data_IF_637607515594
#
_entry.id   IF_637607515594
#
_cell.length_a   1.000
_cell.length_b   1.000
_cell.length_c   1.000
_cell.angle_alpha   90.00
_cell.angle_beta   90.00
_cell.angle_gamma   90.00
#
_symmetry.space_group_name_H-M   'P 1'
#
loop_
_entity.id
_entity.type
_entity.pdbx_description
1 polymer ?
#
# COMPACT_ATOMS: atom_id res chain seq x y z
N UNK A 1 16.24 -1.35 -0.97
CA UNK A 1 15.76 0.31 -0.84
C UNK A 1 15.27 0.45 -2.55
N UNK A 2 13.79 1.15 -2.91
CA UNK A 2 13.37 1.93 -3.67
C UNK A 2 14.80 3.13 -4.06
N UNK A 3 14.69 3.43 -5.58
CA UNK A 3 15.41 4.11 -6.20
C UNK A 3 15.32 5.72 -5.69
N UNK A 4 14.16 5.82 -4.98
CA UNK A 4 13.34 7.28 -4.78
C UNK A 4 13.43 7.55 -2.83
N UNK A 5 13.92 6.43 -2.38
CA UNK A 5 14.05 6.39 -0.46
C UNK A 5 15.55 6.95 -0.84
N UNK A 6 15.25 8.07 0.49
CA UNK A 6 16.30 8.68 0.77
C UNK A 6 16.48 9.01 2.35
N UNK A 7 17.71 8.21 2.65
CA UNK A 7 17.96 7.92 3.83
C UNK A 7 18.74 9.29 4.47
N UNK A 8 17.90 9.16 6.06
CA UNK A 8 17.55 9.95 6.92
C UNK A 8 18.40 10.39 8.20
N UNK A 9 19.19 9.15 8.17
CA UNK A 9 20.19 8.61 9.96
C UNK A 9 21.34 8.15 9.66
N UNK A 10 22.12 8.97 10.01
CA UNK A 10 23.77 8.57 10.15
C UNK A 10 23.74 7.24 10.49
N UNK A 11 23.15 6.84 10.85
CA UNK A 11 23.36 5.10 12.01
C UNK A 11 22.22 4.18 10.48
N UNK A 12 22.07 4.46 9.98
CA UNK A 12 20.99 3.76 9.19
C UNK A 12 21.08 2.31 9.11
N UNK A 13 22.71 1.95 8.42
CA UNK A 13 22.91 0.29 8.23
C UNK A 13 22.96 -0.20 9.73
N UNK A 14 23.85 0.65 10.65
CA UNK A 14 24.08 0.54 12.13
C UNK A 14 23.22 -0.20 12.46
N UNK A 15 21.26 0.25 12.58
CA UNK A 15 20.37 -0.20 13.01
C UNK A 15 19.92 -1.51 12.75
N UNK A 16 19.83 -2.17 11.58
CA UNK A 16 20.07 -2.96 10.85
C UNK A 16 21.04 -4.19 11.27
N UNK A 17 22.62 -3.88 11.31
CA UNK A 17 23.31 -4.34 11.50
C UNK A 17 23.14 -4.85 13.27
N UNK A 18 22.65 -3.96 14.01
CA UNK A 18 22.74 -4.21 15.73
C UNK A 18 21.36 -5.20 15.60
N UNK A 19 19.78 -5.05 15.13
CA UNK A 19 18.79 -6.34 14.75
C UNK A 19 18.94 -7.42 14.44
N UNK A 20 20.05 -7.86 13.86
CA UNK A 20 20.51 -8.88 13.07
C UNK A 20 21.67 -9.31 14.19
N UNK A 21 22.13 -9.01 14.88
CA UNK A 21 22.84 -9.33 15.95
C UNK A 21 22.30 -9.68 17.06
N UNK A 22 21.08 -8.99 17.49
CA UNK A 22 20.45 -9.15 18.83
C UNK A 22 19.46 -10.45 18.59
N UNK A 23 19.08 -10.71 16.91
CA UNK A 23 17.93 -11.50 17.02
C UNK A 23 18.18 -11.96 16.33
N UNK A 24 18.18 -13.39 15.41
CA UNK A 24 18.44 -13.99 14.33
C UNK A 24 16.61 -13.58 13.20
N UNK A 25 16.45 -12.61 12.87
CA UNK A 25 15.03 -11.96 12.67
C UNK A 25 15.31 -12.10 10.79
N UNK A 26 14.69 -12.87 10.61
CA UNK A 26 14.82 -13.69 8.81
C UNK A 26 14.58 -11.83 8.05
N UNK A 27 13.38 -11.50 8.32
CA UNK A 27 13.08 -9.98 7.58
C UNK A 27 12.72 -8.84 8.81
N UNK A 28 13.23 -7.65 8.18
CA UNK A 28 13.37 -6.35 9.17
C UNK A 28 12.29 -5.40 8.31
N UNK A 29 11.53 -4.85 8.74
CA UNK A 29 11.55 -3.49 8.12
C UNK A 29 11.61 -2.16 8.64
N UNK A 30 12.32 -1.34 7.72
CA UNK A 30 12.49 -0.17 8.74
C UNK A 30 11.56 0.97 8.57
N UNK A 31 10.66 0.74 7.54
CA UNK A 31 9.46 1.96 7.32
C UNK A 31 9.48 2.95 6.53
N UNK A 32 8.59 3.61 6.33
CA UNK A 32 8.85 5.08 5.48
C UNK A 32 7.95 6.30 5.75
N UNK A 33 8.55 7.44 5.69
CA UNK A 33 8.56 9.11 6.09
C UNK A 33 8.28 9.93 4.97
N UNK A 34 7.25 11.02 4.93
CA UNK A 34 6.94 11.87 4.28
C UNK A 34 7.44 12.95 4.38
N UNK A 35 7.74 13.84 3.63
CA UNK A 35 8.12 15.29 4.00
C UNK A 35 7.19 15.93 4.75
N UNK A 36 6.52 16.68 6.12
CA UNK A 36 5.72 17.73 6.80
C UNK A 36 5.17 18.78 5.65
N UNK A 37 6.54 19.68 4.86
CA UNK A 37 6.58 20.50 4.04
C UNK A 37 5.28 20.48 2.93
N UNK A 38 4.25 21.05 3.08
CA UNK A 38 3.22 21.05 2.15
C UNK A 38 3.96 21.44 0.78
N UNK A 39 3.82 20.29 -0.24
CA UNK A 39 4.43 20.56 -1.76
C UNK A 39 2.97 21.07 -2.69
N UNK A 40 4.18 21.62 -3.77
CA UNK A 40 2.90 22.19 -4.76
C UNK A 40 1.80 21.47 -5.44
N UNK A 41 0.50 22.18 -5.62
CA UNK A 41 -1.05 21.85 -6.29
C UNK A 41 -1.03 20.26 -6.31
N UNK A 42 0.04 20.30 -7.65
CA UNK A 42 -0.07 18.83 -8.16
C UNK A 42 0.22 17.87 -8.12
N UNK A 43 0.98 17.87 -6.36
CA UNK A 43 1.91 16.91 -6.06
C UNK A 43 1.30 16.50 -4.63
N UNK A 44 -0.34 16.86 -4.46
CA UNK A 44 -0.72 17.07 -2.92
C UNK A 44 -1.41 15.29 -2.65
N UNK A 45 -1.51 15.05 -3.62
CA UNK A 45 -2.41 13.69 -3.56
C UNK A 45 -1.79 11.92 -3.17
N UNK A 46 -0.68 12.66 -3.74
CA UNK A 46 0.38 11.41 -3.85
C UNK A 46 1.17 11.96 -1.87
N UNK A 47 0.99 13.09 -1.37
CA UNK A 47 1.67 13.61 -0.31
C UNK A 47 0.81 13.16 1.14
N UNK A 48 -0.51 13.89 0.82
CA UNK A 48 -1.24 13.83 1.43
C UNK A 48 -1.53 11.78 2.18
N UNK A 49 -1.64 11.56 1.00
CA UNK A 49 -1.30 9.55 1.32
C UNK A 49 -0.74 9.21 1.68
N UNK A 50 0.62 9.87 1.24
CA UNK A 50 2.09 8.90 2.30
C UNK A 50 1.75 10.01 3.39
N UNK A 51 1.20 10.59 4.06
CA UNK A 51 1.33 10.99 5.01
C UNK A 51 0.12 10.45 6.09
N UNK A 52 -1.27 10.31 5.42
CA UNK A 52 -2.04 10.48 6.14
C UNK A 52 -2.45 8.13 6.42
N UNK A 53 -1.82 7.71 5.31
CA UNK A 53 -1.78 5.90 5.23
C UNK A 53 -0.33 5.38 4.98
N UNK A 54 0.74 6.00 4.66
CA UNK A 54 1.47 4.97 4.78
C UNK A 54 2.59 5.26 5.98
N UNK A 55 2.85 6.53 6.30
CA UNK A 55 3.74 7.10 7.26
C UNK A 55 2.96 6.87 8.87
N UNK A 56 3.57 5.19 9.00
CA UNK A 56 3.22 4.70 10.49
C UNK A 56 4.28 4.40 11.44
N UNK A 57 4.25 5.14 13.06
CA UNK A 57 5.39 4.30 13.65
C UNK A 57 5.53 3.33 13.63
N UNK A 58 6.42 2.65 14.28
CA UNK A 58 6.94 1.15 14.13
C UNK A 58 6.35 0.83 15.11
N UNK A 59 5.74 0.92 16.33
CA UNK A 59 4.97 0.59 17.28
C UNK A 59 3.43 0.03 16.69
N UNK A 60 2.54 1.03 15.86
CA UNK A 60 1.51 0.96 15.08
C UNK A 60 1.78 -0.51 14.39
N UNK A 61 2.79 -0.40 13.49
CA UNK A 61 3.63 -1.25 12.23
C UNK A 61 3.71 -3.29 12.92
N UNK A 62 4.27 -2.91 14.26
CA UNK A 62 4.54 -4.02 14.81
C UNK A 62 3.02 -4.81 14.91
N UNK A 63 1.83 -4.03 15.49
CA UNK A 63 0.57 -4.81 15.85
C UNK A 63 -0.07 -5.71 14.35
N UNK A 64 0.23 -5.54 13.47
CA UNK A 64 -0.44 -6.20 11.76
C UNK A 64 1.23 -6.01 11.38
N UNK A 65 2.21 -6.95 11.39
CA UNK A 65 3.22 -6.96 10.66
C UNK A 65 3.58 -7.31 9.41
N UNK A 66 2.67 -8.29 8.91
CA UNK A 66 2.80 -8.60 7.50
C UNK A 66 2.43 -7.73 6.82
N UNK A 67 0.92 -7.29 7.56
CA UNK A 67 -0.19 -6.40 6.85
C UNK A 67 0.58 -5.07 6.67
N UNK A 68 1.24 -4.71 7.39
CA UNK A 68 2.03 -3.31 7.64
C UNK A 68 3.59 -3.37 6.91
N UNK A 69 3.63 -4.10 5.80
CA UNK A 69 4.51 -4.45 5.65
C UNK A 69 4.74 -3.76 3.88
N UNK A 70 6.06 -2.99 3.52
CA UNK A 70 6.03 -2.40 2.45
C UNK A 70 7.81 -2.79 2.13
N UNK A 71 7.55 -2.77 0.28
CA UNK A 71 9.29 -3.50 -0.37
C UNK A 71 10.34 -2.12 -0.37
N UNK A 72 9.70 -0.84 0.30
CA UNK A 72 10.89 0.43 0.10
C UNK A 72 11.65 0.40 1.41
N UNK A 73 12.15 -0.35 1.87
CA UNK A 73 12.75 0.03 2.85
C UNK A 73 13.53 -0.91 3.84
N UNK A 74 13.40 -2.73 3.34
CA UNK A 74 13.61 -3.64 4.16
C UNK A 74 14.81 -4.79 3.73
N UNK A 75 14.82 -5.35 4.72
CA UNK A 75 16.27 -6.45 4.87
C UNK A 75 15.41 -8.17 5.07
N UNK A 76 16.05 -8.70 4.28
CA UNK A 76 15.56 -10.16 4.22
C UNK A 76 16.63 -11.46 4.06
N UNK A 77 16.20 -12.03 4.54
CA UNK A 77 17.80 -13.49 4.67
C UNK A 77 17.23 -14.00 3.07
N UNK A 78 18.52 -13.91 2.34
CA UNK A 78 18.64 -15.18 1.25
C UNK A 78 17.93 -16.34 1.33
N UNK A 79 18.34 -17.34 2.71
CA UNK A 79 17.10 -18.35 2.33
C UNK A 79 15.79 -18.38 2.14
N UNK A 80 15.61 -17.10 3.13
CA UNK A 80 14.11 -16.67 2.78
C UNK A 80 13.42 -16.20 1.46
N UNK A 81 14.09 -15.43 1.07
CA UNK A 81 13.91 -14.79 -0.08
C UNK A 81 13.92 -15.90 -1.11
N UNK A 82 14.61 -16.29 -1.13
CA UNK A 82 14.65 -17.83 -2.70
C UNK A 82 13.72 -18.35 -2.31
N UNK A 83 12.90 -18.98 -1.03
CA UNK A 83 12.16 -19.66 -0.61
C UNK A 83 10.62 -19.04 -1.10
N UNK A 84 10.92 -17.24 -0.98
CA UNK A 84 9.18 -16.88 -0.72
C UNK A 84 10.17 -15.56 -1.97
N UNK A 85 10.08 -15.76 -3.88
CA UNK A 85 10.04 -14.74 -4.27
C UNK A 85 8.45 -13.95 -4.40
N UNK A 86 8.48 -12.66 -5.20
CA UNK A 86 7.55 -11.65 -5.76
C UNK A 86 7.22 -13.14 -6.70
N UNK A 87 5.11 -12.88 -6.52
CA UNK A 87 5.11 -12.98 -7.74
C UNK A 87 4.60 -12.47 -9.13
N UNK A 88 6.48 -13.39 -10.12
CA UNK A 88 6.22 -12.68 -11.19
C UNK A 88 4.78 -12.75 -12.30
N UNK A 89 3.83 -13.44 -11.79
CA UNK A 89 2.74 -12.84 -12.74
C UNK A 89 1.59 -11.82 -12.26
N UNK A 90 2.13 -11.03 -11.29
CA UNK A 90 1.54 -9.81 -10.99
C UNK A 90 3.10 -8.50 -11.80
N UNK A 91 1.69 -8.22 -13.26
CA UNK A 91 3.31 -7.29 -13.93
C UNK A 91 2.53 -6.10 -14.05
N UNK A 92 1.68 -6.01 -13.61
CA UNK A 92 0.37 -4.67 -13.36
C UNK A 92 0.88 -4.20 -11.86
N UNK A 93 1.34 -2.58 -12.20
CA UNK A 93 1.62 -1.59 -10.80
C UNK A 93 0.81 -1.54 -9.36
N UNK A 94 0.85 -1.90 -8.48
CA UNK A 94 0.88 -1.77 -7.02
C UNK A 94 0.36 -3.01 -5.96
N UNK A 95 0.06 -3.72 -5.01
CA UNK A 95 0.11 -4.86 -4.17
C UNK A 95 0.80 -5.90 -4.54
N UNK A 96 1.79 -6.16 -5.11
CA UNK A 96 3.18 -6.72 -5.26
C UNK A 96 3.58 -6.61 -3.33
N UNK A 97 3.78 -6.08 -2.67
CA UNK A 97 4.49 -6.00 -1.35
C UNK A 97 2.87 -6.35 -0.27
N UNK A 98 2.11 -6.29 -1.03
CA UNK A 98 0.08 -6.51 -0.02
C UNK A 98 0.27 -7.97 0.18
N UNK A 99 0.58 -9.03 -1.30
CA UNK A 99 0.58 -10.15 -1.63
C UNK A 99 1.24 -10.95 -0.86
N UNK A 100 2.93 -10.47 -0.57
CA UNK A 100 3.87 -11.11 -0.64
C UNK A 100 3.91 -10.59 0.90
N UNK A 101 3.51 -9.50 1.50
CA UNK A 101 3.59 -9.68 3.29
C UNK A 101 2.04 -10.84 3.66
N UNK A 102 1.50 -11.19 2.61
CA UNK A 102 0.02 -12.01 3.15
C UNK A 102 1.02 -13.72 3.00
N UNK A 103 1.40 -14.08 1.93
CA UNK A 103 2.17 -14.90 1.42
C UNK A 103 2.96 -15.77 3.27
N UNK A 104 3.78 -14.63 3.55
CA UNK A 104 5.01 -15.06 4.66
C UNK A 104 3.47 -15.15 5.61
N UNK A 105 2.51 -13.83 5.49
CA UNK A 105 1.48 -14.31 6.96
C UNK A 105 1.25 -15.85 6.93
N UNK A 106 0.82 -16.42 5.93
CA UNK A 106 0.30 -17.61 5.84
C UNK A 106 1.19 -18.96 6.03
N UNK A 107 2.95 -18.80 5.72
CA UNK A 107 3.59 -19.52 5.93
C UNK A 107 4.27 -19.15 7.35
N UNK A 108 3.51 -18.44 8.71
CA UNK A 108 3.89 -18.07 10.12
C UNK A 108 5.17 -17.71 9.84
N UNK A 109 5.53 -16.96 9.06
CA UNK A 109 6.85 -15.72 8.70
C UNK A 109 6.11 -14.60 9.19
N UNK A 110 7.08 -14.06 10.09
CA UNK A 110 6.91 -12.97 10.44
C UNK A 110 7.76 -11.71 10.40
N UNK A 111 7.18 -10.21 10.21
CA UNK A 111 8.26 -9.36 9.68
C UNK A 111 8.49 -8.52 10.94
N UNK A 112 9.67 -8.47 11.26
CA UNK A 112 10.16 -7.82 12.47
C UNK A 112 10.40 -5.95 11.64
N UNK A 113 9.63 -5.02 12.61
CA UNK A 113 9.76 -3.59 12.17
C UNK A 113 10.15 -2.63 13.93
N UNK A 114 11.10 -2.13 12.56
CA UNK A 114 12.21 -1.05 13.45
C UNK A 114 11.51 -0.02 13.27
N UNK A 115 12.53 0.96 13.82
CA UNK A 115 12.01 2.28 13.74
C UNK A 115 13.25 2.94 12.85
N UNK A 116 13.56 2.73 12.14
CA UNK A 116 14.80 3.37 10.85
C UNK A 116 14.10 3.74 9.63
N UNK A 117 13.43 4.63 9.33
CA UNK A 117 12.72 4.95 8.07
C UNK A 117 13.30 5.42 7.54
N UNK A 118 12.79 5.39 6.20
CA UNK A 118 13.54 6.73 4.63
C UNK A 118 12.49 7.39 4.48
N UNK A 119 12.93 8.57 3.78
CA UNK A 119 12.13 9.82 3.25
C UNK A 119 12.03 9.34 2.30
N UNK A 120 10.53 9.35 1.72
CA UNK A 120 10.50 9.22 0.38
C UNK A 120 10.57 10.87 -0.74
N UNK A 121 11.43 10.43 -1.57
CA UNK A 121 12.25 11.45 -2.20
C UNK A 121 11.14 12.31 -3.55
N UNK A 122 10.85 10.94 -3.95
CA UNK A 122 9.63 11.43 -5.24
C UNK A 122 8.26 11.17 -4.99
N UNK A 123 7.90 12.21 -5.76
CA UNK A 123 6.22 12.26 -5.33
C UNK A 123 5.86 12.36 -6.68
N UNK A 124 5.15 11.53 -7.08
CA UNK A 124 3.87 12.02 -8.23
C UNK A 124 3.48 13.03 -8.29
N UNK A 125 2.98 13.60 -9.97
CA UNK A 125 2.25 14.47 -9.93
C UNK A 125 0.76 13.26 -9.76
N UNK A 126 -0.35 14.71 -9.39
CA UNK A 126 -2.24 14.10 -8.69
C UNK A 126 -2.41 13.14 -9.98
N UNK A 127 -2.00 13.62 -11.59
CA UNK A 127 -2.40 12.54 -12.85
C UNK A 127 -2.01 10.94 -12.50
N UNK A 128 -0.48 11.29 -12.44
CA UNK A 128 -0.14 9.90 -12.36
C UNK A 128 -0.37 9.19 -11.37
N UNK A 129 -0.29 9.77 -10.43
CA UNK A 129 -0.87 8.85 -8.99
C UNK A 129 -1.50 8.18 -8.67
N UNK A 130 -3.03 9.15 -9.49
CA UNK A 130 -4.58 8.64 -9.66
C UNK A 130 -4.79 7.47 -10.68
N UNK A 131 -3.86 7.97 -12.05
CA UNK A 131 -3.64 6.21 -13.34
C UNK A 131 -2.98 5.55 -12.35
N UNK A 132 -2.00 5.44 -11.70
CA UNK A 132 -0.93 4.17 -10.59
C UNK A 132 -2.32 3.49 -9.70
N UNK A 133 -2.56 4.36 -9.18
CA UNK A 133 -4.17 3.78 -7.68
C UNK A 133 -4.90 3.08 -8.92
N UNK A 134 -5.53 3.59 -10.17
CA UNK A 134 -6.85 2.76 -10.62
C UNK A 134 -5.78 1.57 -11.23
N UNK A 135 -4.86 1.39 -11.96
CA UNK A 135 -4.48 0.32 -12.10
C UNK A 135 -3.67 -0.79 -11.05
N UNK A 136 -3.67 -0.18 -9.68
CA UNK A 136 -3.53 -0.95 -8.81
C UNK A 136 -4.24 -1.58 -8.25
N UNK A 137 -5.25 -1.39 -8.28
CA UNK A 137 -6.73 -1.24 -7.74
C UNK A 137 -7.17 -2.36 -8.80
N UNK A 138 -6.76 -2.67 -9.99
CA UNK A 138 -7.21 -3.61 -10.87
C UNK A 138 -6.36 -4.21 -10.80
N UNK A 139 -5.38 -4.41 -10.40
CA UNK A 139 -4.45 -5.66 -10.17
C UNK A 139 -4.74 -6.44 -8.65
N UNK A 140 -5.49 -5.82 -7.51
CA UNK A 140 -5.86 -6.10 -6.46
C UNK A 140 -7.24 -7.09 -6.64
N UNK A 141 -7.99 -6.71 -7.79
CA UNK A 141 -8.93 -7.78 -8.14
C UNK A 141 -8.57 -8.82 -8.75
N UNK A 142 -7.39 -8.59 -9.46
CA UNK A 142 -6.68 -10.13 -9.99
C UNK A 142 -5.98 -10.85 -8.71
N UNK A 143 -5.32 -10.60 -7.61
CA UNK A 143 -4.81 -10.59 -6.69
C UNK A 143 -5.73 -11.44 -5.70
N UNK A 144 -7.45 -11.13 -5.71
CA UNK A 144 -8.05 -11.32 -4.76
C UNK A 144 -8.76 -12.32 -5.72
N UNK A 145 -9.07 -12.75 -6.64
CA UNK A 145 -9.49 -13.83 -7.06
C UNK A 145 -8.12 -15.06 -7.17
N UNK A 146 -6.83 -14.86 -7.82
CA UNK A 146 -5.74 -15.39 -7.42
C UNK A 146 -5.53 -16.29 -5.88
N UNK A 147 -5.69 -15.19 -4.93
CA UNK A 147 -5.98 -15.90 -3.49
C UNK A 147 -7.15 -16.62 -2.86
N UNK A 148 -8.29 -17.01 -3.96
CA UNK A 148 -9.62 -17.57 -3.79
C UNK A 148 -10.39 -16.82 -2.98
N UNK A 149 -10.44 -15.11 -2.94
CA UNK A 149 -11.36 -14.28 -2.15
C UNK A 149 -11.00 -15.02 -0.58
N UNK A 150 -10.32 -15.00 -0.13
CA UNK A 150 -9.06 -15.43 1.32
C UNK A 150 -10.04 -14.51 1.85
N UNK A 151 -10.60 -14.94 3.41
CA UNK A 151 -11.30 -14.25 3.99
C UNK A 151 -10.20 -13.52 4.85
N UNK A 152 -9.11 -13.82 5.32
CA UNK A 152 -7.41 -13.29 6.11
C UNK A 152 -6.80 -12.07 5.28
N UNK A 153 -6.86 -12.76 3.85
CA UNK A 153 -6.15 -11.33 2.62
C UNK A 153 -7.71 -9.95 2.68
N UNK A 154 -8.85 -10.23 2.64
CA UNK A 154 -9.95 -9.49 2.81
C UNK A 154 -9.52 -8.65 4.13
N UNK A 155 -9.66 -8.87 5.14
CA UNK A 155 -9.97 -8.51 6.50
C UNK A 155 -8.39 -7.42 6.45
N UNK A 156 -7.10 -8.08 5.76
CA UNK A 156 -5.89 -7.54 5.83
C UNK A 156 -6.06 -6.28 4.82
N UNK A 157 -6.47 -5.95 3.70
CA UNK A 157 -6.58 -5.16 2.82
C UNK A 157 -7.58 -4.48 3.03
N UNK A 158 -7.40 -2.71 3.56
CA UNK A 158 -8.57 -2.05 4.62
C UNK A 158 -9.72 -1.77 3.00
N UNK A 159 -8.96 -1.88 2.06
CA UNK A 159 -10.02 -1.32 0.64
C UNK A 159 -11.29 -2.41 0.20
N UNK A 160 -10.55 -3.62 0.54
CA UNK A 160 -11.58 -4.90 0.37
C UNK A 160 -12.10 -5.01 1.54
N UNK A 161 -11.79 -4.85 2.54
CA UNK A 161 -12.17 -4.82 3.99
C UNK A 161 -14.25 -3.99 4.31
N UNK A 162 -13.89 -2.84 3.52
CA UNK A 162 -14.55 -2.14 3.26
C UNK A 162 -15.42 -1.84 2.62
N UNK A 163 -15.33 -2.56 0.95
CA UNK A 163 -16.26 -3.00 0.39
C UNK A 163 -17.08 -4.24 0.68
N UNK A 164 -16.51 -5.21 0.96
CA UNK A 164 -17.04 -6.42 1.66
C UNK A 164 -17.93 -5.86 2.60
N UNK A 165 -17.68 -4.90 3.92
CA UNK A 165 -18.70 -4.95 4.83
C UNK A 165 -19.69 -3.49 3.90
N UNK A 166 -19.61 -2.83 2.92
CA UNK A 166 -20.53 -2.08 2.57
C UNK A 166 -21.05 -2.96 1.22
N UNK A 167 -20.90 -4.32 1.65
CA UNK A 167 -21.45 -5.19 -0.26
C UNK A 167 -22.90 -5.17 -0.06
N UNK A 168 -23.84 -4.93 0.75
CA UNK A 168 -25.23 -4.51 0.69
C UNK A 168 -25.51 -3.60 -0.27
N UNK A 169 -24.61 -2.15 0.01
CA UNK A 169 -24.97 -1.24 -0.63
C UNK A 169 -24.31 -0.89 -2.48
N UNK A 170 -23.70 -1.75 -2.23
CA UNK A 170 -22.62 -1.60 -3.39
C UNK A 170 -23.49 -1.29 -4.58
N UNK A 171 -24.61 -1.10 -4.91
CA UNK A 171 -25.56 -0.73 -6.13
C UNK A 171 -25.41 1.36 -5.96
N UNK A 172 -25.95 1.25 -4.83
CA UNK A 172 -26.13 2.99 -4.19
C UNK A 172 -24.70 3.60 -4.50
N UNK A 173 -23.61 2.38 -3.90
CA UNK A 173 -21.96 3.28 -3.90
C UNK A 173 -21.77 3.37 -5.41
N UNK A 174 -22.24 2.22 -5.97
CA UNK A 174 -21.67 2.32 -7.60
C UNK A 174 -22.45 3.56 -8.58
N UNK A 175 -23.80 3.93 -8.19
CA UNK A 175 -24.46 5.29 -8.84
C UNK A 175 -24.04 6.45 -8.71
N UNK A 176 -23.82 6.76 -7.04
CA UNK A 176 -23.00 7.79 -6.68
C UNK A 176 -22.09 7.72 -6.95
N UNK A 177 -20.79 6.97 -6.83
CA UNK A 177 -19.55 7.12 -7.49
C UNK A 177 -19.56 7.50 -9.43
N UNK A 178 -20.60 7.07 -9.93
CA UNK A 178 -20.84 7.39 -11.26
C UNK A 178 -21.07 8.31 -11.63
N UNK A 179 -21.90 8.90 -10.50
CA UNK A 179 -22.48 10.40 -11.00
C UNK A 179 -21.37 11.23 -10.34
N UNK A 180 -20.47 11.13 -9.52
CA UNK A 180 -19.50 12.33 -8.85
C UNK A 180 -17.96 12.39 -9.57
N UNK A 181 -17.96 10.94 -9.88
CA UNK A 181 -16.36 10.88 -9.92
C UNK A 181 -16.28 11.77 -10.96
N UNK A 182 -16.28 12.47 -11.68
CA UNK A 182 -16.11 13.30 -12.67
C UNK A 182 -15.92 14.81 -11.84
N UNK A 183 -16.59 15.26 -11.20
CA UNK A 183 -15.97 16.41 -9.45
C UNK A 183 -14.89 15.98 -9.05
N UNK A 184 -15.06 14.68 -8.71
CA UNK A 184 -14.27 14.18 -7.82
C UNK A 184 -12.57 14.17 -8.07
N UNK A 185 -12.78 13.09 -9.38
CA UNK A 185 -11.73 13.49 -10.92
C UNK A 185 -10.98 14.82 -10.58
N UNK A 186 -11.85 15.57 -10.85
CA UNK A 186 -11.24 16.87 -11.36
C UNK A 186 -10.95 17.67 -10.15
N UNK A 187 -11.09 17.48 -8.84
CA UNK A 187 -11.08 17.87 -7.44
C UNK A 187 -9.39 17.24 -6.83
N UNK A 188 -9.16 16.19 -6.95
CA UNK A 188 -8.45 15.64 -6.54
C UNK A 188 -7.35 16.02 -8.05
N UNK A 189 -7.27 15.92 -8.92
CA UNK A 189 -6.19 16.54 -10.17
C UNK A 189 -5.54 17.85 -9.96
N UNK A 190 -6.48 19.06 -9.78
CA UNK A 190 -6.41 20.19 -9.40
C UNK A 190 -5.66 20.60 -7.83
N UNK A 191 -5.86 19.52 -6.79
CA UNK A 191 -4.79 19.03 -5.58
C UNK A 191 -5.48 19.65 -4.31
N UNK A 192 -6.96 19.99 -4.26
CA UNK A 192 -7.93 20.25 -3.68
C UNK A 192 -8.08 18.55 -2.98
N UNK A 193 -7.33 18.04 -2.15
CA UNK A 193 -7.06 16.74 -1.89
C UNK A 193 -8.07 16.55 -0.22
N UNK A 194 -8.95 15.80 0.01
CA UNK A 194 -10.03 15.69 1.06
C UNK A 194 -9.05 13.04 1.35
N UNK A 195 -8.76 13.29 1.96
CA UNK A 195 -8.58 11.78 2.18
C UNK A 195 -9.67 10.75 2.36
N UNK A 196 -11.02 10.82 2.73
CA UNK A 196 -11.84 10.75 2.79
C UNK A 196 -12.75 10.34 1.31
N UNK A 197 -12.49 11.82 0.49
CA UNK A 197 -12.86 12.09 -0.99
C UNK A 197 -12.11 10.73 -1.74
N UNK A 198 -10.89 10.56 -1.21
CA UNK A 198 -10.05 9.65 -1.91
C UNK A 198 -10.20 8.58 -2.08
N UNK A 199 -9.78 8.30 -0.54
CA UNK A 199 -10.99 7.00 0.19
C UNK A 199 -12.61 6.47 -0.40
N UNK A 200 -13.45 6.91 -0.97
CA UNK A 200 -14.51 7.35 -1.60
C UNK A 200 -13.81 6.45 -2.99
N UNK A 201 -13.16 7.54 -3.45
CA UNK A 201 -13.09 7.01 -4.93
C UNK A 201 -12.41 6.26 -5.63
N UNK A 202 -11.30 5.43 -4.11
CA UNK A 202 -10.98 4.26 -4.37
C UNK A 202 -11.48 2.95 -4.41
N UNK A 203 -12.75 3.18 -3.56
CA UNK A 203 -13.90 1.95 -3.29
C UNK A 203 -15.01 2.24 -4.24
N UNK A 204 -15.13 3.85 -4.93
CA UNK A 204 -16.25 3.67 -6.03
C UNK A 204 -15.22 2.56 -7.43
N UNK A 205 -13.79 2.73 -7.97
CA UNK A 205 -13.15 2.55 -8.76
C UNK A 205 -13.14 1.03 -8.20
N UNK A 206 -13.32 0.07 -7.14
CA UNK A 206 -13.51 -0.80 -6.66
C UNK A 206 -14.89 -1.90 -7.34
N UNK A 207 -15.70 -0.83 -6.54
CA UNK A 207 -17.47 -1.30 -7.05
C UNK A 207 -17.15 -1.50 -8.68
N UNK A 208 -16.87 -0.49 -9.57
CA UNK A 208 -16.78 -0.38 -10.73
C UNK A 208 -16.05 -1.90 -11.71
N UNK A 209 -14.75 -2.20 -10.97
CA UNK A 209 -13.98 -2.77 -11.49
C UNK A 209 -14.76 -4.96 -11.17
N UNK A 210 -15.28 -4.87 -9.68
CA UNK A 210 -15.82 -5.68 -8.99
C UNK A 210 -17.34 -6.37 -10.04
N UNK A 211 -18.14 -5.23 -10.63
CA UNK A 211 -19.28 -5.50 -11.24
C UNK A 211 -19.13 -5.66 -12.71
N UNK A 212 -17.51 -5.21 -13.31
CA UNK A 212 -17.23 -5.81 -14.60
C UNK A 212 -17.37 -7.25 -14.54
N UNK A 213 -18.27 -8.33 -15.27
CA UNK A 213 -18.16 -9.40 -15.97
C UNK A 213 -17.22 -9.68 -16.79
N UNK A 214 -16.10 -10.25 -16.71
CA UNK A 214 -15.49 -10.88 -17.36
C UNK A 214 -16.38 -11.40 -18.66
N UNK A 215 -16.39 -11.61 -20.09
CA UNK A 215 -16.86 -11.22 -21.21
C UNK A 215 -15.86 -12.36 -21.10
#
# INVERSE_FOLDING_TARGET
LDCDSIIISNHFLLNYIKKIKENSYKIIYGGRVYNKVKPKRNKRLRWIYGLKRESKNWETRKQNPNKSFMTNNFLISKPIFEANRFDERLVEYGHEDTLFGFELKIKNISINHINNPVLNGGLDNNKNYLINTEKAIGNLVDILKYVNYNKSFIEDVTLLRTYFTLYKFKKIILVIFLVFKPLIKYLLLAGFVNIYMFDFYKLGVLAVRMNVKKQ
#
